data_IF_999352131172
#
_entry.id   IF_999352131172
#
_cell.length_a   1.000
_cell.length_b   1.000
_cell.length_c   1.000
_cell.angle_alpha   90.00
_cell.angle_beta   90.00
_cell.angle_gamma   90.00
#
_symmetry.space_group_name_H-M   'P 1'
#
loop_
_entity.id
_entity.type
_entity.pdbx_description
1 polymer ?
#
# COMPACT_ATOMS: atom_id res chain seq x y z
N UNK A 1 -75.55 40.72 45.44
CA UNK A 1 -75.52 39.55 44.93
C UNK A 1 -75.10 39.50 43.47
N UNK A 2 -73.61 38.73 43.43
CA UNK A 2 -73.56 38.04 41.82
C UNK A 2 -73.06 39.13 40.53
N UNK A 3 -72.04 39.53 40.36
CA UNK A 3 -70.99 38.67 39.05
C UNK A 3 -71.75 39.87 37.86
N UNK A 4 -70.16 40.43 37.41
CA UNK A 4 -70.15 40.20 35.96
C UNK A 4 -68.72 41.31 35.83
N UNK A 5 -68.01 40.66 35.79
CA UNK A 5 -66.78 41.34 34.89
C UNK A 5 -66.71 41.09 33.60
N UNK A 6 -66.61 42.39 33.09
CA UNK A 6 -66.97 43.16 31.32
C UNK A 6 -65.87 43.23 30.94
N UNK A 7 -65.38 42.20 30.34
CA UNK A 7 -63.94 42.67 29.91
C UNK A 7 -64.06 43.02 28.76
N UNK A 8 -63.61 44.61 28.42
CA UNK A 8 -63.83 45.19 27.01
C UNK A 8 -63.22 44.71 25.81
N UNK A 9 -64.47 44.95 24.70
CA UNK A 9 -64.07 44.66 23.50
C UNK A 9 -62.97 44.67 22.95
N UNK A 10 -61.88 43.88 22.41
CA UNK A 10 -60.64 43.87 22.16
C UNK A 10 -61.15 44.30 20.37
N UNK A 11 -60.87 45.63 20.26
CA UNK A 11 -61.15 46.41 18.51
C UNK A 11 -60.90 45.41 17.54
N UNK A 12 -61.95 45.02 16.72
CA UNK A 12 -61.68 44.00 15.73
C UNK A 12 -60.40 44.92 15.03
N UNK A 13 -60.17 46.37 15.17
CA UNK A 13 -58.89 46.96 14.57
C UNK A 13 -57.32 46.52 14.99
N UNK A 14 -57.37 46.42 16.18
CA UNK A 14 -56.34 45.44 16.83
C UNK A 14 -55.80 43.86 16.39
N UNK A 15 -56.92 43.56 16.64
CA UNK A 15 -56.50 41.79 16.04
C UNK A 15 -56.60 42.01 14.85
N UNK A 16 -56.96 42.73 13.88
CA UNK A 16 -56.58 43.33 12.42
C UNK A 16 -54.66 43.46 12.06
N UNK A 17 -54.87 44.33 12.85
CA UNK A 17 -53.46 45.19 12.24
C UNK A 17 -52.21 43.91 13.46
N UNK A 18 -52.77 43.26 14.37
CA UNK A 18 -51.79 42.10 14.72
C UNK A 18 -51.64 41.09 13.92
N UNK A 19 -52.51 40.35 13.10
CA UNK A 19 -52.38 39.58 12.16
C UNK A 19 -51.91 40.04 10.63
N UNK A 20 -52.12 41.12 10.17
CA UNK A 20 -51.74 41.72 9.02
C UNK A 20 -50.08 41.85 9.67
N UNK A 21 -49.71 42.36 10.62
CA UNK A 21 -48.19 41.95 10.91
C UNK A 21 -47.46 40.71 10.88
N UNK A 22 -48.59 39.59 11.49
CA UNK A 22 -47.89 38.41 11.88
C UNK A 22 -47.67 37.76 9.74
N UNK A 23 -48.82 38.05 9.25
CA UNK A 23 -48.67 37.65 8.04
C UNK A 23 -47.51 38.43 7.33
N UNK A 24 -46.72 39.64 7.41
CA UNK A 24 -45.79 40.45 6.62
C UNK A 24 -44.63 39.42 7.60
N UNK A 25 -44.92 39.33 8.47
CA UNK A 25 -43.71 38.82 9.35
C UNK A 25 -43.39 37.11 8.51
N UNK A 26 -44.57 36.47 8.35
CA UNK A 26 -44.92 34.97 8.03
C UNK A 26 -44.24 35.27 6.19
N UNK A 27 -44.70 36.02 5.30
CA UNK A 27 -43.93 35.97 4.03
C UNK A 27 -42.67 36.32 3.93
N UNK A 28 -42.33 37.35 4.84
CA UNK A 28 -40.31 37.70 5.44
C UNK A 28 -39.70 36.72 5.25
N UNK A 29 -40.28 35.94 6.25
CA UNK A 29 -40.23 33.85 6.64
C UNK A 29 -39.72 32.97 5.47
N UNK A 30 -40.54 33.22 5.27
CA UNK A 30 -40.59 32.48 3.70
C UNK A 30 -40.13 32.83 2.53
N UNK A 31 -39.31 34.12 2.76
CA UNK A 31 -38.58 34.73 1.55
C UNK A 31 -37.16 34.12 1.86
N UNK A 32 -37.39 35.03 2.95
CA UNK A 32 -35.91 34.43 3.58
C UNK A 32 -35.36 32.83 3.59
N UNK A 33 -36.40 32.28 4.13
CA UNK A 33 -35.89 30.59 4.01
C UNK A 33 -36.00 30.08 2.35
N UNK A 34 -36.76 30.62 1.78
CA UNK A 34 -36.82 30.30 0.27
C UNK A 34 -35.14 31.17 -0.16
N UNK A 35 -35.33 31.81 0.38
CA UNK A 35 -33.86 32.69 -0.54
C UNK A 35 -32.40 31.90 0.11
N UNK A 36 -32.28 31.52 1.60
CA UNK A 36 -31.68 30.35 2.59
C UNK A 36 -31.83 28.94 2.41
N UNK A 37 -32.68 28.33 1.96
CA UNK A 37 -32.88 26.93 1.54
C UNK A 37 -32.81 26.24 0.48
N UNK A 38 -33.42 26.89 -0.52
CA UNK A 38 -33.97 26.87 -2.02
C UNK A 38 -32.90 27.60 -2.58
N UNK A 39 -32.04 28.29 -2.54
CA UNK A 39 -30.85 28.95 -3.68
C UNK A 39 -29.45 28.96 -3.21
N UNK A 40 -29.27 28.04 -3.10
CA UNK A 40 -27.86 27.51 -3.31
C UNK A 40 -26.97 26.33 -3.75
N UNK A 41 -27.24 25.97 -4.90
CA UNK A 41 -25.88 25.15 -5.58
C UNK A 41 -26.44 24.31 -7.11
N UNK A 42 -25.52 23.99 -8.00
CA UNK A 42 -24.78 25.43 -8.38
C UNK A 42 -25.07 25.06 -9.79
N UNK A 43 -26.30 25.34 -10.39
CA UNK A 43 -26.45 25.33 -12.34
C UNK A 43 -25.39 26.33 -12.84
N UNK A 44 -24.91 27.64 -12.52
CA UNK A 44 -24.37 28.67 -12.96
C UNK A 44 -22.76 27.93 -13.32
N UNK A 45 -22.44 27.13 -11.60
CA UNK A 45 -20.71 27.20 -11.84
C UNK A 45 -20.47 25.73 -13.04
N UNK A 46 -21.64 25.11 -12.98
CA UNK A 46 -21.60 23.68 -14.15
C UNK A 46 -21.64 24.43 -15.72
N UNK A 47 -22.75 25.29 -15.97
CA UNK A 47 -22.24 26.18 -17.42
C UNK A 47 -21.33 26.86 -17.00
N UNK A 48 -20.65 27.52 -16.45
CA UNK A 48 -19.78 28.50 -16.44
C UNK A 48 -18.53 27.47 -16.88
N UNK A 49 -17.83 26.37 -16.11
CA UNK A 49 -17.21 24.98 -16.72
C UNK A 49 -17.69 24.76 -17.54
N UNK A 50 -18.82 24.67 -17.85
CA UNK A 50 -18.83 24.12 -19.47
C UNK A 50 -18.10 24.66 -20.61
N UNK A 51 -18.85 26.43 -20.24
CA UNK A 51 -18.56 27.32 -21.28
C UNK A 51 -17.26 28.07 -21.24
N UNK A 52 -16.52 27.28 -19.82
CA UNK A 52 -14.85 27.65 -20.12
C UNK A 52 -13.87 26.09 -20.82
N UNK A 53 -14.64 25.13 -20.71
CA UNK A 53 -14.11 24.04 -21.35
C UNK A 53 -14.07 24.47 -23.09
N UNK A 54 -15.48 24.80 -23.66
CA UNK A 54 -16.03 25.19 -24.97
C UNK A 54 -14.47 26.32 -25.29
N UNK A 55 -14.36 27.07 -24.87
CA UNK A 55 -13.51 28.35 -24.94
C UNK A 55 -12.29 27.71 -25.05
N UNK A 56 -11.62 27.01 -24.20
CA UNK A 56 -10.23 26.45 -23.79
C UNK A 56 -9.80 25.48 -24.97
N UNK A 57 -11.21 24.77 -25.96
CA UNK A 57 -11.02 24.10 -26.91
C UNK A 57 -10.93 24.57 -28.38
N UNK A 58 -11.95 25.71 -28.18
CA UNK A 58 -11.28 27.05 -29.27
C UNK A 58 -10.48 27.56 -29.43
N UNK A 59 -9.57 27.95 -28.07
CA UNK A 59 -8.83 28.56 -28.51
C UNK A 59 -7.28 27.23 -28.82
N UNK A 60 -7.81 26.22 -28.72
CA UNK A 60 -6.53 24.85 -28.66
C UNK A 60 -6.48 25.02 -30.36
N UNK A 61 -7.62 24.59 -30.90
CA UNK A 61 -8.02 24.35 -31.89
C UNK A 61 -7.19 25.43 -32.81
N UNK A 62 -7.55 26.93 -32.37
CA UNK A 62 -6.91 28.17 -32.99
C UNK A 62 -5.53 28.24 -32.95
N UNK A 63 -5.20 27.59 -32.37
CA UNK A 63 -3.24 27.59 -31.73
C UNK A 63 -3.09 26.36 -32.51
N UNK A 64 -3.72 25.09 -32.39
CA UNK A 64 -3.17 24.11 -33.69
C UNK A 64 -3.37 24.42 -35.08
N UNK A 65 -4.13 25.23 -36.20
CA UNK A 65 -4.33 25.83 -36.55
C UNK A 65 -3.37 27.01 -37.07
N UNK A 66 -2.50 27.63 -35.94
CA UNK A 66 -1.56 28.61 -36.29
C UNK A 66 -0.21 28.14 -36.27
N UNK A 67 -0.07 27.00 -36.06
CA UNK A 67 1.38 26.37 -36.11
C UNK A 67 1.58 25.43 -37.43
N UNK A 68 2.53 26.40 -38.21
CA UNK A 68 3.04 25.79 -39.52
C UNK A 68 3.42 24.01 -39.07
N UNK A 69 2.70 23.22 -39.67
CA UNK A 69 2.58 21.84 -40.38
C UNK A 69 4.54 21.87 -40.00
N UNK A 70 4.98 21.53 -38.63
CA UNK A 70 6.29 20.56 -38.98
C UNK A 70 6.06 19.38 -39.76
N UNK A 71 7.28 19.10 -40.66
CA UNK A 71 7.23 18.29 -41.97
C UNK A 71 6.01 16.94 -41.48
N UNK A 72 5.43 16.83 -42.82
CA UNK A 72 4.02 15.82 -42.71
C UNK A 72 4.51 14.33 -42.28
N UNK A 73 5.47 14.18 -41.63
CA UNK A 73 5.62 12.70 -41.04
C UNK A 73 4.77 12.69 -39.46
N UNK A 74 5.18 13.62 -38.98
CA UNK A 74 4.73 13.75 -37.15
C UNK A 74 3.41 14.60 -37.35
N UNK A 75 2.27 14.94 -37.76
CA UNK A 75 1.03 15.25 -37.82
C UNK A 75 -0.24 14.52 -37.32
N UNK A 76 0.38 13.38 -37.71
CA UNK A 76 -0.81 12.18 -37.40
C UNK A 76 -0.88 11.99 -35.67
N UNK A 77 0.43 12.35 -34.47
CA UNK A 77 0.45 11.87 -33.24
C UNK A 77 -1.10 12.80 -32.24
N UNK A 78 -1.98 12.70 -32.47
CA UNK A 78 -3.03 13.20 -31.65
C UNK A 78 -3.07 11.87 -31.53
N UNK A 79 -2.89 11.67 -29.75
CA UNK A 79 -2.70 10.50 -28.89
C UNK A 79 -4.55 9.61 -29.28
N UNK A 80 -4.27 8.77 -29.87
CA UNK A 80 -5.27 8.26 -30.08
C UNK A 80 -6.05 7.81 -28.80
N UNK A 81 -6.33 8.63 -27.91
CA UNK A 81 -7.63 8.34 -26.56
C UNK A 81 -8.52 7.91 -27.00
N UNK A 82 -9.07 7.86 -28.67
CA UNK A 82 -10.27 7.92 -29.24
C UNK A 82 -10.27 6.28 -29.77
N UNK A 83 -9.25 5.84 -30.18
CA UNK A 83 -8.94 4.49 -30.68
C UNK A 83 -8.64 3.33 -30.10
N UNK A 84 -9.11 3.40 -28.79
CA UNK A 84 -8.73 2.71 -27.19
C UNK A 84 -7.42 2.67 -26.70
N UNK A 85 -7.12 2.20 -25.80
CA UNK A 85 -5.96 2.11 -24.61
C UNK A 85 -4.91 1.39 -24.86
N UNK A 86 -4.93 0.46 -25.81
CA UNK A 86 -3.92 -0.20 -26.52
C UNK A 86 -3.29 0.28 -27.80
N UNK A 87 -3.87 1.65 -28.75
CA UNK A 87 -3.40 1.96 -29.45
C UNK A 87 -2.37 3.24 -28.69
N UNK A 88 -3.01 3.62 -27.85
CA UNK A 88 -2.45 5.04 -27.00
C UNK A 88 -0.81 4.27 -26.12
N UNK A 89 -0.84 3.17 -26.04
CA UNK A 89 0.06 2.60 -25.49
C UNK A 89 0.94 1.74 -26.46
N UNK A 90 0.24 1.56 -27.74
CA UNK A 90 1.56 1.32 -28.81
C UNK A 90 2.21 2.64 -29.58
N UNK A 91 1.64 3.94 -29.14
CA UNK A 91 2.29 5.06 -29.33
C UNK A 91 3.18 5.50 -28.77
N UNK A 92 2.70 5.41 -27.19
CA UNK A 92 3.78 5.91 -26.13
C UNK A 92 4.81 4.81 -26.12
N UNK A 93 4.47 3.46 -26.52
CA UNK A 93 6.10 2.68 -26.81
C UNK A 93 6.87 3.07 -28.06
N UNK A 94 6.23 3.85 -29.28
CA UNK A 94 7.03 4.01 -30.49
C UNK A 94 7.66 5.49 -30.06
N UNK A 95 7.15 5.92 -29.05
CA UNK A 95 7.58 7.37 -28.77
C UNK A 95 9.11 7.49 -27.63
N UNK A 96 8.72 6.57 -27.10
CA UNK A 96 9.63 5.89 -26.05
C UNK A 96 10.91 5.31 -26.53
N UNK A 97 11.02 4.67 -28.12
CA UNK A 97 11.85 4.10 -29.10
C UNK A 97 11.97 2.52 -28.31
N UNK A 98 10.55 2.45 -27.54
CA UNK A 98 10.72 1.01 -27.12
C UNK A 98 10.38 -0.09 -28.17
N UNK A 99 10.78 -0.85 -29.04
CA UNK A 99 10.41 -1.97 -29.67
C UNK A 99 10.97 -3.43 -28.75
N UNK A 100 9.41 -3.96 -28.56
CA UNK A 100 9.05 -5.02 -27.51
C UNK A 100 10.15 -6.02 -27.95
N UNK A 101 10.43 -6.64 -29.00
CA UNK A 101 11.02 -7.61 -29.42
C UNK A 101 12.59 -7.83 -29.31
N UNK A 102 13.16 -6.49 -29.31
CA UNK A 102 14.45 -5.85 -29.86
C UNK A 102 15.38 -5.08 -27.91
N UNK A 103 14.65 -5.19 -27.05
CA UNK A 103 14.91 -4.14 -26.44
C UNK A 103 16.57 -4.51 -25.49
N UNK A 104 17.39 -4.72 -25.54
CA UNK A 104 18.60 -4.47 -24.61
C UNK A 104 18.16 -4.96 -23.05
N UNK A 105 18.62 -5.30 -22.44
CA UNK A 105 18.38 -5.48 -20.93
C UNK A 105 18.55 -4.45 -20.84
N UNK A 106 18.31 -3.15 -19.64
CA UNK A 106 18.83 -2.10 -19.02
C UNK A 106 19.42 -2.21 -17.91
N UNK A 107 20.29 -1.50 -17.51
CA UNK A 107 21.07 -1.93 -16.44
C UNK A 107 20.29 -0.62 -15.27
N UNK A 108 20.29 -0.74 -14.27
CA UNK A 108 19.24 -0.54 -13.19
C UNK A 108 20.30 0.15 -12.16
N UNK A 109 21.15 1.04 -12.43
CA UNK A 109 22.38 0.97 -11.55
C UNK A 109 21.84 2.35 -10.60
N UNK A 110 21.34 3.13 -11.27
CA UNK A 110 20.78 4.71 -10.43
C UNK A 110 20.18 3.75 -9.39
N UNK A 111 18.47 3.00 -10.06
CA UNK A 111 17.80 2.50 -8.73
C UNK A 111 18.59 1.88 -7.78
N UNK A 112 19.77 0.76 -8.22
CA UNK A 112 20.16 0.42 -7.13
C UNK A 112 20.76 1.25 -6.10
N UNK A 113 21.58 2.82 -6.34
CA UNK A 113 22.63 3.33 -5.71
C UNK A 113 21.01 3.79 -4.60
N UNK A 114 19.57 4.30 -5.05
CA UNK A 114 18.60 4.30 -4.18
C UNK A 114 18.22 3.44 -3.52
N UNK A 115 17.99 2.30 -3.64
CA UNK A 115 17.49 1.20 -3.14
C UNK A 115 18.61 1.35 -2.34
N UNK A 116 19.86 0.92 -2.24
CA UNK A 116 21.02 1.02 -1.20
C UNK A 116 20.97 1.98 -0.12
N UNK A 117 20.79 3.30 -0.94
CA UNK A 117 20.23 4.69 0.20
C UNK A 117 19.46 4.34 1.06
N UNK A 118 18.06 3.71 0.29
CA UNK A 118 16.88 3.51 1.41
C UNK A 118 17.11 2.45 2.21
N UNK A 119 17.81 1.51 2.40
CA UNK A 119 18.31 0.45 2.59
C UNK A 119 19.10 0.64 4.30
N UNK A 120 20.05 1.93 3.90
CA UNK A 120 20.94 2.44 4.70
C UNK A 120 20.01 3.34 5.24
N UNK A 121 19.29 4.13 5.08
CA UNK A 121 18.37 5.16 5.96
C UNK A 121 17.93 3.94 7.17
N UNK A 122 16.99 3.20 6.34
CA UNK A 122 16.50 2.19 7.67
C UNK A 122 17.09 1.47 8.49
N UNK A 123 18.38 0.60 7.91
CA UNK A 123 19.17 0.15 9.19
C UNK A 123 19.98 1.57 9.99
N UNK A 124 20.22 2.74 9.80
CA UNK A 124 20.67 3.38 10.60
C UNK A 124 19.58 3.37 11.81
N UNK A 125 18.09 3.82 11.11
CA UNK A 125 16.86 3.75 11.80
C UNK A 125 17.12 2.90 12.95
N UNK A 126 17.23 1.68 12.40
CA UNK A 126 17.37 0.42 13.07
C UNK A 126 18.51 0.78 14.62
N UNK A 127 19.62 1.05 14.28
CA UNK A 127 20.95 0.84 14.55
C UNK A 127 21.11 2.22 15.83
N UNK A 128 20.69 3.12 15.12
CA UNK A 128 20.12 4.45 16.66
C UNK A 128 19.41 4.21 17.56
N UNK A 129 18.12 3.33 17.60
CA UNK A 129 17.55 2.96 18.48
C UNK A 129 18.62 2.22 19.39
N UNK A 130 19.74 1.33 18.94
CA UNK A 130 20.29 0.63 19.97
C UNK A 130 21.49 1.14 21.14
N UNK A 131 21.71 2.64 20.56
CA UNK A 131 22.46 3.28 21.28
C UNK A 131 22.05 4.07 22.22
N UNK A 132 20.48 4.82 22.15
CA UNK A 132 20.03 5.73 22.93
C UNK A 132 19.54 5.27 24.25
N UNK A 133 19.83 4.02 24.38
CA UNK A 133 19.41 3.24 25.99
C UNK A 133 20.97 3.65 26.88
N UNK A 134 20.63 4.25 27.63
CA UNK A 134 20.70 4.60 29.28
C UNK A 134 20.73 3.41 29.78
N UNK A 135 22.19 2.38 30.53
CA UNK A 135 21.64 2.00 31.32
C UNK A 135 21.19 2.57 32.55
N UNK A 136 19.79 2.45 32.36
CA UNK A 136 18.88 2.19 34.05
C UNK A 136 18.77 0.68 34.16
N UNK A 137 19.85 0.20 35.34
CA UNK A 137 18.68 -0.73 36.34
C UNK A 137 18.01 -0.78 37.12
N UNK A 138 16.87 -0.79 36.57
CA UNK A 138 15.66 -1.08 36.62
C UNK A 138 14.88 -2.29 36.57
N UNK A 139 14.85 -3.41 37.22
CA UNK A 139 14.21 -4.58 37.79
C UNK A 139 12.78 -4.39 36.82
N UNK A 140 12.44 -4.22 35.84
CA UNK A 140 10.94 -4.72 35.14
C UNK A 140 11.31 -5.60 33.98
N UNK A 141 10.37 -6.92 33.84
CA UNK A 141 11.04 -7.69 32.38
C UNK A 141 10.21 -7.39 31.14
N UNK A 142 10.91 -6.17 30.64
CA UNK A 142 10.54 -6.12 29.40
C UNK A 142 11.86 -6.21 28.60
N UNK A 143 11.77 -6.66 27.68
CA UNK A 143 13.12 -6.93 27.11
C UNK A 143 13.78 -5.88 26.16
N UNK A 144 15.06 -5.56 26.33
CA UNK A 144 15.27 -4.21 25.61
C UNK A 144 14.88 -3.74 24.01
N UNK A 145 13.89 -4.35 23.67
CA UNK A 145 13.84 -4.19 21.88
C UNK A 145 12.18 -3.44 21.68
N UNK A 146 12.11 -2.87 22.52
CA UNK A 146 10.63 -2.33 22.80
C UNK A 146 10.71 -0.59 22.89
N UNK A 147 12.05 0.15 22.57
CA UNK A 147 11.75 2.21 22.48
C UNK A 147 11.86 2.11 21.74
N UNK A 148 12.33 2.23 20.05
CA UNK A 148 12.26 2.67 19.27
C UNK A 148 10.71 2.22 18.13
N UNK A 149 9.62 3.22 17.86
CA UNK A 149 8.79 2.77 17.20
C UNK A 149 8.99 2.09 15.62
N UNK A 150 9.59 2.04 15.19
CA UNK A 150 10.60 1.25 13.77
C UNK A 150 11.05 0.20 14.17
N UNK A 151 12.13 -0.04 15.17
CA UNK A 151 12.20 -1.49 15.41
C UNK A 151 11.85 -2.68 15.86
N UNK A 152 10.41 -1.67 16.89
CA UNK A 152 9.31 -2.47 17.57
C UNK A 152 8.50 -2.93 16.36
N UNK A 153 8.29 -1.75 15.12
CA UNK A 153 7.07 -2.08 14.26
C UNK A 153 7.62 -3.45 13.54
N UNK A 154 9.04 -3.15 13.51
CA UNK A 154 10.19 -4.24 12.71
C UNK A 154 9.68 -5.94 13.30
N UNK A 155 9.82 -5.73 14.69
CA UNK A 155 10.19 -6.76 15.46
C UNK A 155 8.62 -7.42 15.64
N UNK A 156 7.17 -6.50 15.62
CA UNK A 156 5.62 -6.98 15.91
C UNK A 156 5.44 -7.70 13.86
N UNK A 157 5.69 -6.87 13.27
CA UNK A 157 5.66 -7.42 11.80
C UNK A 157 6.41 -8.78 11.78
N UNK A 158 7.42 -9.38 12.17
CA UNK A 158 8.21 -10.35 12.26
C UNK A 158 7.75 -11.57 12.70
N UNK A 159 7.10 -10.85 14.14
CA UNK A 159 6.43 -12.11 15.02
C UNK A 159 4.89 -12.15 14.66
N UNK A 160 4.55 -11.35 14.07
CA UNK A 160 3.08 -11.47 13.68
C UNK A 160 3.22 -12.48 12.22
N UNK A 161 4.24 -12.36 11.38
CA UNK A 161 4.75 -12.97 10.28
C UNK A 161 4.45 -14.40 10.28
N UNK A 162 5.63 -14.55 11.18
CA UNK A 162 5.79 -15.82 11.63
C UNK A 162 4.75 -16.71 12.60
N UNK A 163 4.03 -15.95 13.42
CA UNK A 163 3.00 -16.62 14.16
C UNK A 163 1.99 -16.97 13.57
N UNK A 164 1.40 -16.34 12.31
CA UNK A 164 0.26 -16.95 11.00
C UNK A 164 1.10 -17.43 10.35
N UNK A 165 2.10 -17.75 9.91
CA UNK A 165 2.83 -19.09 8.99
C UNK A 165 2.70 -20.13 9.59
N UNK A 166 2.60 -20.35 11.25
CA UNK A 166 3.08 -21.58 12.27
C UNK A 166 1.16 -22.20 12.59
N UNK A 167 0.24 -20.93 12.56
CA UNK A 167 -0.95 -21.18 13.36
C UNK A 167 -1.92 -22.31 12.59
N UNK A 168 -1.53 -22.48 11.00
CA UNK A 168 -1.83 -23.52 10.30
C UNK A 168 -1.01 -25.50 10.36
N UNK A 169 -0.15 -25.32 11.10
CA UNK A 169 0.27 -26.14 10.70
C UNK A 169 1.07 -27.36 12.37
N UNK A 170 1.57 -26.38 13.21
CA UNK A 170 2.67 -26.45 13.99
C UNK A 170 1.92 -26.64 15.55
N UNK A 171 0.57 -26.44 15.78
CA UNK A 171 0.14 -26.16 17.24
C UNK A 171 0.42 -27.36 18.05
N UNK A 172 0.72 -28.66 17.61
CA UNK A 172 1.30 -29.28 18.77
C UNK A 172 2.78 -29.37 19.15
N UNK A 173 3.34 -28.92 18.64
CA UNK A 173 4.84 -28.51 18.52
C UNK A 173 5.49 -27.23 19.39
N UNK A 174 4.96 -26.34 18.29
CA UNK A 174 5.28 -24.79 18.79
C UNK A 174 4.40 -24.34 19.31
N UNK A 175 5.04 -23.28 20.59
CA UNK A 175 4.48 -22.51 21.01
C UNK A 175 4.51 -20.76 20.41
N UNK A 176 4.27 -19.66 20.87
CA UNK A 176 4.30 -18.47 20.23
C UNK A 176 6.17 -18.14 20.02
N UNK A 177 5.93 -17.88 18.87
CA UNK A 177 7.44 -17.41 18.33
C UNK A 177 7.85 -15.73 18.44
N UNK A 178 8.55 -15.21 19.50
CA UNK A 178 8.73 -14.22 20.02
C UNK A 178 10.50 -13.88 19.15
N UNK A 179 10.93 -12.65 18.80
CA UNK A 179 12.02 -12.30 17.92
C UNK A 179 12.93 -11.79 19.14
N UNK A 180 13.91 -12.06 19.16
CA UNK A 180 14.81 -11.64 20.08
C UNK A 180 15.96 -10.54 19.47
N UNK A 181 16.51 -10.89 18.50
CA UNK A 181 17.61 -9.95 17.94
C UNK A 181 16.86 -9.81 16.31
N UNK A 182 17.80 -8.69 15.78
CA UNK A 182 17.32 -8.39 14.03
C UNK A 182 18.84 -8.21 13.67
N UNK A 183 19.32 -8.77 12.97
CA UNK A 183 20.73 -8.25 12.58
C UNK A 183 19.99 -8.52 11.12
N UNK A 184 19.56 -6.69 10.37
CA UNK A 184 20.11 -6.60 8.67
C UNK A 184 20.87 -6.54 7.70
N UNK A 185 22.45 -7.18 8.42
CA UNK A 185 23.26 -7.42 7.49
C UNK A 185 23.63 -6.57 6.86
N UNK A 186 24.83 -6.75 6.00
CA UNK A 186 25.33 -4.91 5.27
C UNK A 186 25.27 -4.89 3.74
N UNK A 187 24.65 -5.76 3.17
CA UNK A 187 24.53 -5.54 1.59
C UNK A 187 23.56 -4.83 1.25
N UNK A 188 23.28 -4.58 0.14
CA UNK A 188 22.22 -4.35 -0.52
C UNK A 188 21.44 -4.81 -1.91
N UNK A 189 20.47 -4.75 -1.80
CA UNK A 189 19.26 -5.74 -2.89
C UNK A 189 20.26 -4.72 -4.37
N UNK A 190 20.59 -6.05 -5.41
CA UNK A 190 20.72 -5.30 -6.58
C UNK A 190 19.38 -5.71 -7.82
N UNK A 191 18.92 -4.79 -8.44
CA UNK A 191 18.16 -4.96 -9.08
C UNK A 191 19.27 -5.01 -10.96
N UNK A 192 18.38 -5.73 -11.91
CA UNK A 192 19.43 -6.44 -12.85
C UNK A 192 18.34 -6.68 -14.16
N UNK A 193 18.94 -6.76 -15.10
CA UNK A 193 18.13 -7.34 -16.33
C UNK A 193 16.70 -6.72 -16.58
N UNK A 194 16.41 -4.83 -16.35
CA UNK A 194 14.89 -4.61 -16.52
C UNK A 194 14.62 -5.04 -18.22
N UNK A 195 13.46 -5.22 -18.22
CA UNK A 195 12.96 -5.73 -20.01
C UNK A 195 11.31 -5.26 -19.51
N UNK A 196 10.85 -4.70 -20.54
CA UNK A 196 9.78 -4.66 -21.10
C UNK A 196 8.71 -5.53 -21.46
N UNK A 197 7.47 -6.16 -20.97
CA UNK A 197 6.70 -7.24 -22.02
C UNK A 197 5.38 -6.48 -21.48
N UNK A 198 4.73 -7.02 -22.57
CA UNK A 198 3.23 -6.46 -22.59
C UNK A 198 2.92 -7.98 -21.39
N UNK A 199 2.12 -7.51 -20.80
CA UNK A 199 0.99 -7.91 -19.67
C UNK A 199 -0.07 -8.97 -20.60
N UNK A 200 -0.67 -9.86 -20.25
CA UNK A 200 -1.98 -10.42 -19.96
C UNK A 200 -3.20 -9.45 -20.67
N UNK A 201 -2.93 -8.22 -19.95
CA UNK A 201 -4.05 -7.13 -20.14
C UNK A 201 -3.34 -6.28 -21.49
N UNK A 202 -3.84 -6.23 -22.43
CA UNK A 202 -3.72 -5.55 -23.72
C UNK A 202 -3.33 -4.09 -23.76
N UNK A 203 -3.64 -3.63 -22.40
CA UNK A 203 -3.90 -2.14 -21.44
C UNK A 203 -2.53 -2.15 -20.69
N UNK A 204 -2.37 -2.73 -20.31
CA UNK A 204 -1.02 -3.00 -19.12
C UNK A 204 0.41 -3.41 -19.79
N UNK A 205 1.20 -2.32 -19.19
CA UNK A 205 2.64 -2.70 -19.75
C UNK A 205 3.34 -3.83 -18.58
N UNK A 206 4.28 -4.58 -18.49
CA UNK A 206 5.18 -5.34 -17.43
C UNK A 206 6.41 -5.11 -17.46
N UNK A 207 6.50 -4.71 -16.59
CA UNK A 207 8.12 -4.68 -16.20
C UNK A 207 9.10 -5.44 -15.89
N UNK A 208 9.74 -6.48 -15.79
CA UNK A 208 10.81 -7.65 -15.94
C UNK A 208 12.13 -7.08 -15.13
N UNK A 209 12.16 -7.48 -14.01
CA UNK A 209 13.46 -6.93 -13.54
C UNK A 209 14.27 -8.36 -12.53
N UNK A 210 15.33 -8.51 -12.55
CA UNK A 210 16.11 -9.42 -11.87
C UNK A 210 16.73 -9.07 -10.57
N UNK A 211 15.66 -9.34 -9.38
CA UNK A 211 16.42 -8.93 -8.05
C UNK A 211 17.55 -10.20 -7.69
N UNK A 212 18.61 -9.66 -7.10
CA UNK A 212 19.48 -10.89 -6.31
C UNK A 212 19.97 -9.58 -5.44
N UNK A 213 19.95 -10.55 -3.76
CA UNK A 213 19.85 -10.04 -2.32
C UNK A 213 21.14 -11.31 -1.94
N UNK A 214 22.42 -10.93 -1.57
CA UNK A 214 23.32 -11.94 -0.89
C UNK A 214 24.03 -10.98 0.21
N UNK A 215 23.30 -11.65 1.61
CA UNK A 215 23.41 -10.86 2.69
C UNK A 215 23.53 -11.85 3.31
N UNK A 216 24.50 -12.04 4.96
CA UNK A 216 23.42 -12.85 6.10
C UNK A 216 22.95 -12.00 6.65
N UNK A 217 21.91 -11.92 6.73
CA UNK A 217 20.94 -11.78 7.34
C UNK A 217 20.24 -12.29 8.68
N UNK A 218 20.62 -11.96 9.49
CA UNK A 218 20.40 -13.27 11.02
C UNK A 218 18.93 -12.76 11.90
N UNK A 219 18.13 -13.22 12.20
CA UNK A 219 17.09 -13.14 12.96
C UNK A 219 17.55 -14.50 14.37
N UNK A 220 17.07 -13.86 15.58
CA UNK A 220 17.36 -14.61 16.57
C UNK A 220 15.65 -14.92 16.84
N UNK A 221 15.37 -16.32 17.00
CA UNK A 221 13.62 -16.61 17.41
C UNK A 221 13.96 -16.70 18.91
N UNK A 222 13.09 -16.72 19.61
CA UNK A 222 13.03 -17.48 21.07
C UNK A 222 11.15 -18.10 20.88
N UNK A 223 11.45 -19.46 20.94
CA UNK A 223 10.60 -20.61 21.15
C UNK A 223 10.00 -21.10 22.13
N UNK A 224 8.82 -21.81 22.31
CA UNK A 224 8.84 -22.72 23.14
C UNK A 224 8.64 -23.72 22.44
N UNK A 225 8.83 -25.03 22.75
CA UNK A 225 8.35 -26.29 22.00
C UNK A 225 7.50 -26.97 23.25
N UNK A 226 5.94 -27.42 22.85
CA UNK A 226 5.25 -28.16 23.49
C UNK A 226 5.33 -29.62 23.53
N UNK A 227 5.87 -30.31 24.28
CA UNK A 227 5.80 -32.13 24.20
C UNK A 227 4.45 -32.26 24.04
N UNK A 228 3.10 -32.73 23.35
CA UNK A 228 2.08 -33.28 23.52
C UNK A 228 2.06 -34.65 23.15
N UNK A 229 2.56 -35.78 23.70
CA UNK A 229 2.32 -36.97 23.74
C UNK A 229 1.31 -37.67 24.51
N UNK A 230 0.36 -37.61 23.86
CA UNK A 230 -1.15 -37.99 23.56
C UNK A 230 -1.56 -39.18 24.33
N UNK A 231 -2.18 -38.91 25.49
CA UNK A 231 -3.25 -38.10 26.36
C UNK A 231 -2.09 -37.29 27.57
N UNK A 232 -0.94 -37.27 27.86
CA UNK A 232 -0.03 -36.31 28.71
C UNK A 232 0.26 -34.95 27.84
N UNK A 233 0.28 -33.99 28.42
CA UNK A 233 1.27 -32.21 28.17
C UNK A 233 2.54 -32.92 29.23
N UNK A 234 3.85 -33.54 28.42
CA UNK A 234 4.75 -33.50 28.74
C UNK A 234 5.65 -32.50 29.29
N UNK A 235 5.12 -31.20 28.88
CA UNK A 235 5.90 -29.98 29.53
C UNK A 235 6.28 -28.64 28.23
N UNK A 236 6.78 -27.64 28.76
CA UNK A 236 7.27 -26.90 27.14
C UNK A 236 8.59 -26.99 27.54
N UNK A 237 9.68 -26.68 26.53
CA UNK A 237 10.80 -26.70 26.62
C UNK A 237 11.14 -24.92 25.66
N UNK A 238 11.79 -23.70 26.33
CA UNK A 238 12.45 -22.97 25.74
C UNK A 238 13.59 -23.55 25.00
N UNK A 239 13.74 -23.02 23.52
CA UNK A 239 14.21 -23.77 22.33
C UNK A 239 15.05 -21.83 21.91
N UNK A 240 16.14 -21.66 21.68
CA UNK A 240 16.64 -20.16 20.83
C UNK A 240 16.86 -20.82 19.84
N UNK A 241 16.59 -19.98 18.54
CA UNK A 241 16.74 -20.65 17.30
C UNK A 241 17.70 -19.16 16.64
N UNK A 242 18.35 -19.64 15.72
CA UNK A 242 18.76 -18.37 14.87
C UNK A 242 18.28 -18.97 12.90
N UNK A 243 17.72 -17.94 12.40
CA UNK A 243 17.60 -18.07 11.22
C UNK A 243 18.40 -17.06 10.47
N UNK A 244 19.12 -17.59 9.30
CA UNK A 244 19.98 -16.92 8.60
C UNK A 244 19.43 -17.03 7.49
N UNK A 245 19.58 -15.89 6.43
CA UNK A 245 19.17 -15.99 5.34
C UNK A 245 20.74 -15.55 4.80
N UNK A 246 20.95 -15.71 3.32
CA UNK A 246 22.09 -15.43 2.54
C UNK A 246 22.03 -15.13 1.44
N UNK A 247 21.54 -16.28 0.83
CA UNK A 247 20.71 -15.45 -0.79
C UNK A 247 19.44 -15.26 -1.08
N UNK A 248 18.89 -13.99 -1.71
CA UNK A 248 17.52 -14.25 -1.99
C UNK A 248 17.76 -13.80 -3.29
N UNK A 249 17.75 -14.83 -4.63
CA UNK A 249 17.32 -14.35 -6.29
C UNK A 249 16.09 -14.94 -6.56
N UNK A 250 15.62 -13.40 -7.34
CA UNK A 250 14.44 -14.20 -8.21
C UNK A 250 13.67 -13.12 -9.47
N UNK A 251 13.04 -13.34 -10.14
CA UNK A 251 12.29 -12.63 -10.85
C UNK A 251 11.51 -11.31 -10.53
N UNK A 252 11.55 -10.36 -10.71
CA UNK A 252 10.20 -9.53 -10.25
C UNK A 252 9.32 -9.08 -11.30
N UNK A 253 8.66 -8.73 -11.51
CA UNK A 253 6.93 -8.72 -12.30
C UNK A 253 6.52 -7.12 -11.46
N UNK A 254 6.57 -6.30 -12.37
CA UNK A 254 5.59 -5.17 -12.24
C UNK A 254 4.99 -4.72 -13.04
N UNK A 255 3.24 -4.41 -12.65
CA UNK A 255 2.40 -4.06 -14.02
C UNK A 255 1.58 -2.79 -13.07
N UNK A 256 1.62 -1.73 -13.74
CA UNK A 256 0.61 -0.80 -13.47
C UNK A 256 -0.71 -0.67 -14.25
N UNK A 257 -1.87 -0.66 -14.20
CA UNK A 257 -3.05 -0.25 -14.20
C UNK A 257 -4.14 -0.15 -13.36
N UNK A 258 -5.27 -0.09 -13.88
CA UNK A 258 -6.39 0.41 -13.38
C UNK A 258 -7.11 -0.93 -12.49
N UNK A 259 -6.99 -0.14 -11.24
CA UNK A 259 -8.08 -0.62 -10.22
C UNK A 259 -9.62 -1.25 -10.64
N UNK A 260 -9.82 -1.95 -11.40
CA UNK A 260 -11.22 -2.11 -11.66
C UNK A 260 -11.58 -3.13 -12.92
N UNK A 261 -12.24 -4.02 -12.60
CA UNK A 261 -13.30 -4.41 -13.85
C UNK A 261 -13.71 -2.99 -14.95
N UNK A 262 -13.82 -3.26 -16.15
CA UNK A 262 -13.76 -2.79 -17.25
C UNK A 262 -14.91 -1.32 -17.52
N UNK A 263 -16.04 -1.34 -16.16
CA UNK A 263 -16.84 -0.78 -16.32
C UNK A 263 -16.61 0.51 -15.17
N UNK A 264 -15.82 0.61 -14.37
CA UNK A 264 -15.18 1.72 -13.44
C UNK A 264 -14.08 1.99 -13.96
N UNK A 265 -14.11 3.63 -14.53
CA UNK A 265 -12.58 3.99 -15.29
C UNK A 265 -12.39 4.91 -14.40
N UNK A 266 -13.28 4.88 -13.08
CA UNK A 266 -12.63 5.99 -12.32
C UNK A 266 -12.07 5.86 -10.89
N UNK A 267 -11.98 4.24 -10.51
CA UNK A 267 -11.29 3.56 -9.86
C UNK A 267 -9.68 3.57 -10.03
N UNK A 268 -8.59 3.45 -9.04
CA UNK A 268 -7.57 4.28 -9.01
C UNK A 268 -6.28 3.69 -9.38
N UNK A 269 -5.15 4.06 -10.25
CA UNK A 269 -4.23 3.09 -10.78
C UNK A 269 -3.88 2.79 -9.45
N UNK A 270 -3.25 1.53 -9.46
CA UNK A 270 -2.48 0.61 -8.39
C UNK A 270 -1.27 -0.04 -9.23
N UNK A 271 -0.29 0.11 -8.61
CA UNK A 271 1.03 -0.76 -9.18
C UNK A 271 1.10 -2.32 -7.97
N UNK A 272 0.92 -3.07 -9.01
CA UNK A 272 1.47 -4.43 -8.96
C UNK A 272 2.55 -5.31 -8.96
N UNK A 273 2.83 -5.73 -7.92
CA UNK A 273 4.50 -5.98 -7.71
C UNK A 273 4.06 -7.86 -7.72
N UNK A 274 4.80 -8.32 -8.25
CA UNK A 274 4.67 -9.76 -7.95
C UNK A 274 6.33 -10.36 -8.48
N UNK A 275 6.25 -11.74 -8.13
CA UNK A 275 7.87 -12.45 -7.97
C UNK A 275 7.49 -13.95 -8.89
N UNK A 276 8.11 -14.66 -10.06
CA UNK A 276 8.22 -15.51 -10.13
C UNK A 276 8.64 -16.80 -9.32
N UNK A 277 7.50 -17.79 -9.81
CA UNK A 277 7.97 -19.47 -8.60
C UNK A 277 9.03 -19.65 -8.57
N UNK A 278 10.02 -18.98 -9.57
CA UNK A 278 11.55 -19.72 -9.56
C UNK A 278 12.36 -19.03 -9.13
N UNK A 279 12.35 -18.48 -7.70
CA UNK A 279 13.30 -17.71 -6.79
C UNK A 279 13.94 -18.61 -6.08
N UNK A 280 15.53 -18.28 -5.73
CA UNK A 280 15.97 -19.16 -5.00
C UNK A 280 16.57 -18.27 -3.35
N UNK A 281 16.25 -19.14 -2.72
CA UNK A 281 16.54 -18.50 -1.20
C UNK A 281 17.20 -19.63 -0.15
N UNK A 282 18.20 -19.32 -0.03
CA UNK A 282 19.35 -19.93 0.79
C UNK A 282 19.08 -19.22 2.01
N UNK A 283 18.63 -20.07 2.61
CA UNK A 283 18.40 -19.88 4.16
C UNK A 283 18.20 -21.34 5.29
N UNK A 284 19.06 -20.96 6.63
CA UNK A 284 19.51 -21.86 7.38
C UNK A 284 18.74 -21.63 8.67
N UNK A 285 18.38 -22.52 9.78
CA UNK A 285 17.75 -22.58 10.96
C UNK A 285 18.94 -23.38 11.45
N UNK A 286 19.70 -22.77 12.53
CA UNK A 286 19.55 -23.18 13.76
C UNK A 286 19.56 -23.20 15.10
N UNK A 287 19.19 -24.02 16.12
CA UNK A 287 18.72 -23.82 17.39
C UNK A 287 20.21 -24.34 18.02
N UNK A 288 20.41 -23.40 19.04
CA UNK A 288 21.09 -23.45 20.33
C UNK A 288 20.53 -24.10 21.45
N UNK A 289 20.55 -25.52 21.57
CA UNK A 289 20.36 -26.96 22.17
C UNK A 289 21.72 -27.09 22.56
N UNK A 290 22.07 -27.01 23.66
CA UNK A 290 23.22 -27.72 24.25
C UNK A 290 23.79 -28.94 24.11
N UNK A 291 25.38 -29.12 23.55
CA UNK A 291 25.50 -30.75 23.05
C UNK A 291 25.03 -32.05 23.75
N UNK A 292 24.50 -31.74 24.80
CA UNK A 292 24.14 -33.14 25.47
C UNK A 292 22.80 -33.90 25.11
N UNK A 293 21.58 -32.96 24.83
CA UNK A 293 20.25 -33.17 24.53
C UNK A 293 20.29 -33.85 22.88
N UNK A 294 20.47 -34.78 22.47
CA UNK A 294 19.73 -35.59 21.14
C UNK A 294 18.16 -35.50 20.83
N UNK A 295 17.61 -34.24 20.82
CA UNK A 295 16.47 -33.90 20.93
C UNK A 295 15.89 -34.34 18.98
N UNK A 296 15.77 -35.56 19.05
CA UNK A 296 15.12 -35.94 17.41
C UNK A 296 14.17 -34.94 16.92
N UNK A 297 13.31 -33.96 17.33
CA UNK A 297 12.62 -32.86 16.86
C UNK A 297 13.19 -31.90 16.52
N UNK A 298 14.30 -31.46 17.04
CA UNK A 298 15.03 -29.67 16.54
C UNK A 298 15.02 -30.27 14.88
N UNK A 299 15.77 -31.15 14.23
CA UNK A 299 15.96 -30.98 13.06
C UNK A 299 14.72 -30.80 12.07
N UNK A 300 14.47 -31.22 12.67
CA UNK A 300 12.22 -31.46 11.88
C UNK A 300 11.97 -29.88 12.44
N UNK A 301 12.29 -29.71 13.18
CA UNK A 301 11.44 -27.47 13.75
C UNK A 301 12.34 -26.70 12.23
N UNK A 302 13.89 -27.33 11.96
CA UNK A 302 14.65 -26.08 11.33
C UNK A 302 14.20 -26.47 10.17
N UNK A 303 13.55 -27.36 9.69
CA UNK A 303 13.25 -27.77 8.16
C UNK A 303 11.78 -27.32 7.93
N UNK A 304 10.86 -27.67 8.79
CA UNK A 304 9.65 -27.07 9.21
C UNK A 304 9.54 -25.66 8.94
N UNK A 305 10.64 -24.80 9.71
CA UNK A 305 10.55 -23.01 9.50
C UNK A 305 11.33 -22.71 8.16
N UNK A 306 12.12 -23.19 7.82
CA UNK A 306 12.72 -23.32 6.22
C UNK A 306 11.43 -23.36 5.55
N UNK A 307 10.85 -24.35 5.18
CA UNK A 307 9.61 -24.85 4.55
C UNK A 307 8.58 -23.54 4.49
N UNK A 308 8.37 -22.99 6.21
CA UNK A 308 7.32 -21.97 6.49
C UNK A 308 7.29 -20.88 5.58
N UNK A 309 9.08 -20.35 5.40
CA UNK A 309 9.38 -18.84 5.25
C UNK A 309 9.05 -19.32 3.83
N UNK A 310 9.39 -20.60 2.64
CA UNK A 310 9.53 -20.54 1.61
C UNK A 310 7.90 -19.73 1.18
N UNK A 311 6.98 -20.87 2.24
CA UNK A 311 5.25 -20.91 2.06
C UNK A 311 5.10 -19.22 1.88
N UNK A 312 5.79 -18.55 2.91
CA UNK A 312 5.16 -17.27 3.36
C UNK A 312 5.62 -16.79 2.23
N UNK A 313 6.83 -16.47 1.82
CA UNK A 313 7.28 -15.44 0.26
C UNK A 313 6.41 -15.99 -0.78
N UNK A 314 6.12 -17.18 -1.16
CA UNK A 314 4.98 -17.51 -1.97
C UNK A 314 3.59 -17.11 -2.02
N UNK A 315 3.27 -17.14 -0.92
CA UNK A 315 1.94 -16.73 -0.44
C UNK A 315 1.73 -15.37 -0.54
N UNK A 316 2.56 -14.56 -0.29
CA UNK A 316 3.00 -13.00 -0.14
C UNK A 316 3.20 -11.94 -1.65
N UNK A 317 4.16 -12.74 -1.95
CA UNK A 317 4.81 -11.86 -3.10
C UNK A 317 5.05 -13.27 -4.45
N UNK A 318 4.37 -14.35 -4.44
CA UNK A 318 4.70 -15.06 -5.75
C UNK A 318 3.57 -14.84 -6.86
N UNK A 319 3.81 -15.25 -7.65
CA UNK A 319 2.54 -15.28 -8.68
C UNK A 319 1.41 -16.54 -8.37
N UNK A 320 0.40 -16.63 -7.88
CA UNK A 320 -1.02 -15.46 -8.51
C UNK A 320 -1.03 -13.94 -7.61
N UNK A 321 -0.28 -14.20 -6.47
CA UNK A 321 -1.16 -13.24 -5.58
C UNK A 321 0.25 -11.69 -6.12
N UNK A 322 -0.12 -10.85 -6.01
CA UNK A 322 0.51 -9.72 -6.54
C UNK A 322 0.02 -8.68 -4.98
N UNK A 323 0.89 -7.95 -4.81
CA UNK A 323 1.55 -6.78 -3.90
C UNK A 323 0.87 -5.85 -4.42
N UNK A 324 -0.34 -4.99 -4.32
CA UNK A 324 -0.87 -4.10 -4.74
C UNK A 324 -0.62 -2.91 -3.70
N UNK A 325 -0.10 -1.66 -4.87
CA UNK A 325 -0.22 -0.89 -3.80
C UNK A 325 -1.05 0.52 -4.53
N UNK A 326 -2.06 0.76 -3.66
CA UNK A 326 -2.59 1.96 -4.67
C UNK A 326 -2.17 3.23 -4.85
N UNK A 327 -2.06 3.77 -6.04
CA UNK A 327 -1.21 4.86 -6.68
C UNK A 327 -2.11 6.15 -6.30
N UNK A 328 -1.33 7.39 -5.79
CA UNK A 328 -1.98 8.36 -5.43
C UNK A 328 -3.13 9.00 -6.44
N UNK A 329 -4.02 8.71 -6.03
CA UNK A 329 -5.18 9.62 -7.41
C UNK A 329 -4.62 11.73 -7.23
N UNK A 330 -4.85 12.12 -8.67
CA UNK A 330 -4.74 13.19 -9.32
C UNK A 330 -6.26 13.32 -8.83
N UNK A 331 -6.74 13.80 -7.23
CA UNK A 331 -8.00 14.45 -6.79
C UNK A 331 -7.28 16.12 -7.20
N UNK A 332 -8.15 16.27 -8.33
CA UNK A 332 -8.48 18.12 -8.62
C UNK A 332 -9.38 18.52 -7.41
N UNK A 333 -7.89 19.13 -6.87
CA UNK A 333 -8.39 19.94 -5.10
C UNK A 333 -9.36 20.98 -6.13
N UNK A 334 -10.81 20.71 -5.12
CA UNK A 334 -11.83 21.47 -4.88
C UNK A 334 -11.49 22.25 -4.00
N UNK A 335 -11.26 22.83 -4.45
CA UNK A 335 -11.56 24.73 -3.72
C UNK A 335 -12.64 25.76 -3.79
#
# INVERSE_FOLDING_TARGET
MAVSATIPPWSVAFLQGVVAGQLVLVIILLLLFRYFFIETKPETYAKRYAALRERTRLIQASLDARCPSMSSSQSKLRVPYEQGSQACLLDMLHRLDCELPAHSPETLTWLNVLLAQLCLHYRQSILQSDNEAPRQDTESDTLPALDSAEKAAAKRLLERTLNAAIEGRTHDLLGAITVTDVDVGTGYPTLSNARIRPSNDPRCLRLEMDLEYKDLLCVGLDTQLQFRVRPWNLGSLAVAMCLRVERLAGTIAMEVGPCGTEQDPLAGLELRVCMYPDFVLDAHVSSVLGSKSKLHDVPKMEELLLSQLRLLIQRRLVWPEFWRMPLPHMEHDRA
#
